data_IF_487901131323
#
_entry.id   IF_487901131323
#
_cell.length_a   1.000
_cell.length_b   1.000
_cell.length_c   1.000
_cell.angle_alpha   90.00
_cell.angle_beta   90.00
_cell.angle_gamma   90.00
#
_symmetry.space_group_name_H-M   'P 1'
#
loop_
_entity.id
_entity.type
_entity.pdbx_description
1 polymer ?
#
# COMPACT_ATOMS: atom_id res chain seq x y z
N UNK A 1 27.41 -1.40 35.33
CA UNK A 1 26.34 -0.95 34.98
C UNK A 1 25.88 -2.38 34.06
N UNK A 2 25.60 -3.29 34.80
CA UNK A 2 24.59 -4.67 34.12
C UNK A 2 23.23 -4.25 34.18
N UNK A 3 22.26 -4.81 33.42
CA UNK A 3 21.40 -4.62 32.88
C UNK A 3 20.43 -6.28 32.76
N UNK A 4 20.23 -6.28 33.91
CA UNK A 4 19.19 -7.60 33.67
C UNK A 4 17.87 -7.80 33.27
N UNK A 5 17.55 -8.53 32.27
CA UNK A 5 16.89 -8.46 31.15
C UNK A 5 15.36 -9.28 32.22
N UNK A 6 14.21 -9.05 32.62
CA UNK A 6 13.50 -10.23 33.29
C UNK A 6 12.65 -10.70 31.88
N UNK A 7 12.57 -11.99 31.49
CA UNK A 7 12.49 -12.60 30.22
C UNK A 7 10.98 -12.89 31.47
N UNK A 8 9.75 -12.70 30.83
CA UNK A 8 8.87 -13.23 32.05
C UNK A 8 8.16 -14.60 30.48
N UNK A 9 8.63 -15.85 31.40
CA UNK A 9 8.24 -17.13 30.57
C UNK A 9 7.09 -17.23 30.74
N UNK A 10 5.83 -17.20 30.13
CA UNK A 10 4.26 -17.87 30.54
C UNK A 10 4.01 -19.21 30.22
N UNK A 11 4.64 -20.16 30.75
CA UNK A 11 4.31 -22.02 29.94
C UNK A 11 2.34 -21.81 30.56
N UNK A 12 2.05 -22.97 29.69
CA UNK A 12 0.93 -23.27 29.09
C UNK A 12 -0.24 -23.64 30.54
N UNK A 13 -1.54 -23.30 30.52
CA UNK A 13 -2.21 -24.51 30.90
C UNK A 13 -3.11 -24.84 30.04
N UNK A 14 -3.01 -26.19 29.71
CA UNK A 14 -3.82 -27.20 28.38
C UNK A 14 -4.60 -27.68 29.27
N UNK A 15 -6.13 -27.60 29.48
CA UNK A 15 -6.82 -28.28 29.89
C UNK A 15 -8.07 -28.31 29.08
N UNK A 16 -8.02 -29.84 29.08
CA UNK A 16 -9.06 -30.98 28.64
C UNK A 16 -10.42 -31.02 28.19
N UNK A 17 -9.94 -31.98 27.00
CA UNK A 17 -11.47 -32.41 26.35
C UNK A 17 -12.27 -33.20 27.11
N UNK A 18 -13.54 -33.29 26.82
CA UNK A 18 -13.83 -34.61 26.07
C UNK A 18 -15.22 -34.41 25.43
N UNK A 19 -15.07 -35.19 24.01
CA UNK A 19 -15.87 -36.38 24.36
C UNK A 19 -17.40 -36.55 24.36
N UNK A 20 -17.52 -37.02 23.24
CA UNK A 20 -19.00 -37.74 22.87
C UNK A 20 -20.10 -36.65 21.89
N UNK A 21 -20.94 -36.82 21.34
CA UNK A 21 -21.63 -37.53 20.28
C UNK A 21 -22.09 -37.61 19.01
N UNK A 22 -21.87 -38.38 18.27
CA UNK A 22 -22.77 -38.91 17.13
C UNK A 22 -24.00 -37.63 16.88
N UNK A 23 -24.01 -37.41 15.29
CA UNK A 23 -24.18 -38.10 13.61
C UNK A 23 -26.14 -37.82 13.62
N UNK A 24 -26.58 -38.14 12.49
CA UNK A 24 -27.58 -38.04 11.41
C UNK A 24 -28.02 -36.41 11.49
N UNK A 25 -28.54 -36.00 10.38
CA UNK A 25 -29.63 -36.36 9.42
C UNK A 25 -29.02 -35.73 7.76
N UNK A 26 -28.88 -36.60 6.92
CA UNK A 26 -29.17 -35.78 5.46
C UNK A 26 -31.15 -36.06 5.50
N UNK A 27 -31.71 -34.87 5.02
CA UNK A 27 -32.97 -34.84 3.71
C UNK A 27 -33.81 -33.17 3.62
N UNK A 28 -33.90 -33.31 2.64
CA UNK A 28 -34.71 -32.62 2.23
C UNK A 28 -34.86 -30.79 1.90
N UNK A 29 -35.03 -29.84 1.11
CA UNK A 29 -35.97 -29.77 0.15
C UNK A 29 -35.42 -29.23 -1.03
N UNK A 30 -35.70 -29.69 -2.22
CA UNK A 30 -36.34 -28.91 -3.52
C UNK A 30 -37.26 -27.80 -3.11
N UNK A 31 -36.99 -26.34 -2.94
CA UNK A 31 -38.27 -25.46 -3.09
C UNK A 31 -37.58 -24.50 -4.29
N UNK A 32 -38.85 -24.51 -5.56
CA UNK A 32 -39.09 -23.30 -6.03
C UNK A 32 -39.29 -21.83 -6.30
N UNK A 33 -37.84 -21.53 -7.01
CA UNK A 33 -37.79 -19.91 -6.92
C UNK A 33 -38.09 -19.56 -8.20
N UNK A 34 -39.11 -20.05 -9.06
CA UNK A 34 -39.30 -19.18 -10.13
C UNK A 34 -40.19 -18.16 -9.89
N UNK A 35 -39.81 -16.91 -10.07
CA UNK A 35 -39.91 -15.54 -10.02
C UNK A 35 -39.88 -14.91 -11.27
N UNK A 36 -40.18 -14.75 -12.16
CA UNK A 36 -40.00 -13.90 -13.19
C UNK A 36 -39.89 -12.33 -12.51
N UNK A 37 -39.16 -11.79 -12.55
CA UNK A 37 -39.32 -10.33 -12.03
C UNK A 37 -39.86 -9.56 -13.38
N UNK A 38 -41.18 -9.10 -13.48
CA UNK A 38 -41.84 -8.35 -14.65
C UNK A 38 -41.90 -6.90 -13.68
N UNK A 39 -40.73 -6.56 -13.13
CA UNK A 39 -39.84 -4.90 -13.13
C UNK A 39 -39.08 -4.42 -13.99
N UNK A 40 -39.52 -2.80 -13.97
CA UNK A 40 -38.70 -2.28 -15.01
C UNK A 40 -37.47 -2.70 -15.18
N UNK A 41 -37.19 -3.15 -16.60
CA UNK A 41 -36.03 -3.71 -16.93
C UNK A 41 -35.09 -2.18 -17.08
N UNK A 42 -34.77 -1.38 -16.07
CA UNK A 42 -33.04 -0.74 -16.21
C UNK A 42 -32.09 -1.55 -16.30
N UNK A 43 -31.60 -0.95 -17.74
CA UNK A 43 -30.43 -1.77 -17.96
C UNK A 43 -29.56 -1.81 -16.57
N UNK A 44 -29.17 -2.72 -16.33
CA UNK A 44 -28.09 -2.84 -15.24
C UNK A 44 -26.52 -3.14 -15.73
N UNK A 45 -26.17 -1.56 -16.29
CA UNK A 45 -25.02 -2.09 -16.89
C UNK A 45 -24.01 -2.32 -15.24
N UNK A 46 -23.15 -3.45 -15.62
CA UNK A 46 -22.43 -3.42 -14.72
C UNK A 46 -21.67 -2.60 -14.07
N UNK A 47 -21.51 -2.57 -12.65
CA UNK A 47 -20.65 -0.93 -12.17
C UNK A 47 -18.65 -1.74 -12.86
N UNK A 48 -18.58 -0.41 -13.75
CA UNK A 48 -16.97 -0.34 -14.39
C UNK A 48 -16.00 -1.28 -13.17
N UNK A 49 -15.49 -2.12 -13.63
CA UNK A 49 -14.73 -2.69 -13.12
C UNK A 49 -13.43 -1.82 -13.19
N UNK A 50 -12.67 -2.01 -11.49
CA UNK A 50 -11.39 -1.02 -11.34
C UNK A 50 -10.20 -2.21 -12.14
N UNK A 51 -9.42 -1.18 -13.23
CA UNK A 51 -8.07 -1.97 -13.73
C UNK A 51 -6.96 -1.43 -12.90
N UNK A 52 -6.34 -2.18 -12.28
CA UNK A 52 -5.16 -2.32 -11.61
C UNK A 52 -3.73 -1.40 -12.53
N UNK A 53 -3.38 -0.97 -12.35
CA UNK A 53 -2.14 -0.64 -12.91
C UNK A 53 -1.08 -0.15 -12.18
N UNK A 54 0.11 0.71 -12.74
CA UNK A 54 1.24 1.26 -12.10
C UNK A 54 2.19 2.78 -12.28
N UNK A 55 1.81 3.39 -11.52
CA UNK A 55 1.88 4.40 -11.83
C UNK A 55 3.53 4.66 -11.43
N UNK A 56 4.61 6.08 -12.04
CA UNK A 56 5.80 6.25 -12.12
C UNK A 56 6.03 7.26 -11.43
N UNK A 57 6.96 6.99 -9.92
CA UNK A 57 7.32 8.81 -9.37
C UNK A 57 8.55 8.65 -9.69
N UNK A 58 8.23 10.04 -10.35
CA UNK A 58 9.35 11.13 -10.96
C UNK A 58 9.86 12.11 -10.29
N UNK A 59 11.12 12.40 -9.69
CA UNK A 59 11.53 13.22 -9.23
C UNK A 59 12.30 14.23 -10.51
N UNK A 60 11.95 15.37 -10.47
CA UNK A 60 12.20 16.52 -11.29
C UNK A 60 13.75 17.54 -11.00
N UNK A 61 13.53 17.73 -9.84
CA UNK A 61 14.02 18.83 -9.01
C UNK A 61 15.19 18.55 -8.01
N UNK A 62 15.31 17.60 -7.99
CA UNK A 62 16.97 17.18 -6.93
C UNK A 62 17.64 18.31 -6.36
N UNK A 63 18.37 18.19 -5.20
CA UNK A 63 19.57 18.91 -4.95
C UNK A 63 20.77 18.27 -5.70
N UNK A 64 21.98 18.71 -5.95
CA UNK A 64 22.92 17.99 -6.29
C UNK A 64 23.79 17.22 -4.99
N UNK A 65 23.63 17.64 -3.89
CA UNK A 65 23.97 17.71 -3.00
C UNK A 65 23.26 16.54 -2.03
N UNK A 66 22.42 16.22 -2.51
CA UNK A 66 21.39 14.96 -2.38
C UNK A 66 22.08 13.39 -1.90
N UNK A 67 21.44 12.82 -0.63
CA UNK A 67 22.02 11.69 -0.29
C UNK A 67 20.83 10.66 0.17
N UNK A 68 20.05 11.53 0.64
CA UNK A 68 18.32 10.94 0.99
C UNK A 68 17.08 11.80 0.69
N UNK A 69 16.38 10.87 0.19
CA UNK A 69 14.90 11.72 -0.28
C UNK A 69 14.07 10.93 0.20
N UNK A 70 13.06 11.56 1.20
CA UNK A 70 12.07 10.62 1.78
C UNK A 70 10.47 10.93 0.53
N UNK A 71 9.70 10.25 0.44
CA UNK A 71 8.54 10.99 -0.52
C UNK A 71 7.31 10.12 -0.01
N UNK A 72 6.36 11.20 0.07
CA UNK A 72 5.09 10.72 0.65
C UNK A 72 4.21 10.71 -0.57
N UNK A 73 3.14 9.99 -0.35
CA UNK A 73 2.22 9.49 -1.85
C UNK A 73 0.65 9.32 -1.32
N UNK A 74 -0.30 10.13 -2.28
CA UNK A 74 -1.63 9.74 -1.75
C UNK A 74 -2.59 9.91 -2.84
N UNK A 75 -3.79 9.29 -2.59
CA UNK A 75 -4.73 8.77 -3.87
C UNK A 75 -5.12 7.91 -2.94
N UNK A 76 -6.68 6.88 -3.84
CA UNK A 76 -7.45 6.58 -3.71
C UNK A 76 -7.05 4.87 -2.93
N UNK A 77 -6.52 4.27 -3.68
CA UNK A 77 -5.68 3.01 -3.15
C UNK A 77 -4.99 2.52 -3.77
N UNK A 78 -3.39 2.60 -3.17
CA UNK A 78 -2.20 1.68 -3.04
C UNK A 78 -2.11 0.27 -2.66
N UNK A 79 -1.77 -0.23 -3.85
CA UNK A 79 -1.42 -1.73 -3.42
C UNK A 79 0.00 -2.13 -2.69
N UNK A 80 0.67 -1.57 -3.71
CA UNK A 80 2.11 -1.39 -2.99
C UNK A 80 3.43 -0.63 -3.71
N UNK A 81 4.51 -0.33 -3.37
CA UNK A 81 5.25 0.61 -4.02
C UNK A 81 7.15 -0.13 -3.55
N UNK A 82 7.72 0.32 -5.31
CA UNK A 82 8.80 -0.26 -5.17
C UNK A 82 9.56 0.61 -5.82
N UNK A 83 11.13 0.98 -4.65
CA UNK A 83 11.79 1.79 -5.15
C UNK A 83 12.74 1.11 -6.49
N UNK A 84 13.36 1.86 -7.43
CA UNK A 84 14.22 1.64 -8.24
C UNK A 84 14.99 2.47 -8.55
N UNK A 85 16.40 1.19 -8.87
CA UNK A 85 17.71 1.95 -8.86
C UNK A 85 18.75 2.45 -7.77
N UNK A 86 17.51 2.72 -6.74
CA UNK A 86 18.37 3.23 -5.66
C UNK A 86 17.90 2.22 -3.71
N UNK A 87 18.90 2.11 -3.07
CA UNK A 87 18.48 1.52 -2.15
C UNK A 87 17.55 2.43 -0.93
N UNK A 88 16.60 2.15 -0.47
CA UNK A 88 15.75 2.68 0.45
C UNK A 88 14.89 1.12 1.32
N UNK A 89 14.10 2.21 1.57
CA UNK A 89 12.90 1.81 2.12
C UNK A 89 11.33 1.98 1.78
N UNK A 90 10.35 0.83 1.23
CA UNK A 90 8.63 1.78 1.00
C UNK A 90 8.22 1.12 1.90
N UNK A 91 7.04 1.73 2.05
CA UNK A 91 5.82 1.14 2.79
C UNK A 91 4.49 1.61 2.23
N UNK A 92 3.89 0.70 2.57
CA UNK A 92 2.59 1.09 1.84
C UNK A 92 1.86 -0.40 2.23
N UNK A 93 0.43 0.16 2.51
CA UNK A 93 -0.90 -0.67 3.01
C UNK A 93 -1.45 -0.93 2.04
N UNK A 94 -1.80 -2.26 1.47
CA UNK A 94 -2.34 -2.71 0.58
C UNK A 94 -3.72 -1.92 0.32
N UNK A 95 -4.15 -1.42 -0.07
CA UNK A 95 -5.78 -0.77 -0.45
C UNK A 95 -5.93 0.78 0.26
N UNK A 96 -4.84 1.15 1.02
CA UNK A 96 -4.78 2.32 1.81
C UNK A 96 -4.18 3.60 1.22
N UNK A 97 -5.07 4.64 1.63
CA UNK A 97 -4.93 6.08 0.77
C UNK A 97 -3.30 6.47 0.95
N UNK A 98 -2.13 5.95 1.83
CA UNK A 98 -0.87 6.34 1.88
C UNK A 98 -0.19 5.89 1.43
N UNK A 99 1.38 5.98 0.95
CA UNK A 99 2.29 5.02 0.88
C UNK A 99 4.07 6.64 1.71
N UNK A 100 4.41 5.85 1.67
CA UNK A 100 5.86 6.47 1.81
C UNK A 100 7.10 5.48 1.16
N UNK A 101 8.28 6.20 0.45
CA UNK A 101 9.27 6.04 -0.19
C UNK A 101 10.39 6.56 0.33
N UNK A 102 11.55 6.19 1.09
CA UNK A 102 13.25 6.92 1.43
C UNK A 102 13.42 6.36 0.38
N UNK A 103 14.55 6.93 -0.68
CA UNK A 103 15.45 6.43 -0.99
C UNK A 103 16.80 7.16 -0.51
N UNK A 104 18.07 6.38 -1.05
CA UNK A 104 19.16 6.81 -0.56
C UNK A 104 20.20 6.46 -1.50
N UNK A 105 21.50 7.30 -1.33
CA UNK A 105 22.11 7.38 -2.21
C UNK A 105 22.35 8.74 -2.95
N UNK A 106 23.10 8.39 -4.42
CA UNK A 106 23.12 9.56 -5.26
C UNK A 106 21.60 9.64 -6.15
N UNK A 107 20.80 10.56 -5.80
CA UNK A 107 19.82 10.76 -5.56
C UNK A 107 19.72 11.73 -6.84
N UNK A 108 19.13 11.27 -8.26
CA UNK A 108 18.82 12.50 -9.31
C UNK A 108 17.49 12.36 -10.11
N UNK A 109 17.72 13.56 -10.73
CA UNK A 109 15.99 13.30 -11.13
C UNK A 109 16.06 12.15 -12.36
N UNK A 110 14.85 11.82 -12.56
CA UNK A 110 14.32 10.85 -12.98
C UNK A 110 13.20 10.53 -12.27
N UNK A 111 12.86 8.60 -12.65
CA UNK A 111 12.13 7.65 -11.96
C UNK A 111 13.05 7.40 -10.82
N UNK A 112 12.16 7.27 -9.44
CA UNK A 112 12.24 6.78 -7.98
C UNK A 112 11.96 5.73 -7.57
N UNK A 113 10.69 5.43 -8.30
CA UNK A 113 9.39 4.33 -7.46
C UNK A 113 8.68 4.06 -8.40
N UNK A 114 8.37 2.84 -8.51
CA UNK A 114 6.67 2.19 -9.04
C UNK A 114 5.95 2.19 -8.03
N UNK A 115 4.77 2.74 -8.77
CA UNK A 115 3.66 2.53 -7.21
C UNK A 115 2.29 1.85 -8.05
N UNK A 116 2.26 0.54 -7.38
CA UNK A 116 1.34 0.04 -7.78
C UNK A 116 -0.08 -0.05 -7.48
N UNK A 117 -1.38 0.43 -8.40
CA UNK A 117 -2.44 1.07 -7.77
C UNK A 117 -3.76 -0.02 -8.61
N UNK A 118 -5.00 -0.05 -7.44
CA UNK A 118 -5.86 -0.84 -7.55
C UNK A 118 -6.30 -0.44 -8.74
N UNK A 119 -6.74 0.83 -9.60
CA UNK A 119 -7.46 1.50 -10.88
C UNK A 119 -6.49 2.49 -11.15
N UNK A 120 -6.21 2.42 -12.44
CA UNK A 120 -5.55 3.48 -13.27
C UNK A 120 -6.43 4.13 -14.13
N UNK A 121 -7.66 4.05 -14.10
CA UNK A 121 -8.56 5.26 -14.91
C UNK A 121 -8.36 6.59 -13.64
N UNK A 122 -7.97 6.32 -12.53
CA UNK A 122 -8.12 7.16 -11.51
C UNK A 122 -6.43 8.19 -11.11
N UNK A 123 -5.43 7.87 -12.43
CA UNK A 123 -4.58 7.99 -11.70
C UNK A 123 -4.44 9.46 -11.86
N UNK A 124 -5.38 10.32 -12.23
CA UNK A 124 -5.66 12.12 -11.87
C UNK A 124 -5.35 12.25 -10.12
N UNK A 125 -6.03 11.31 -9.52
CA UNK A 125 -6.39 11.63 -8.07
C UNK A 125 -5.58 11.51 -7.66
N UNK A 126 -3.78 11.05 -7.69
CA UNK A 126 -3.00 10.50 -7.08
C UNK A 126 -1.76 11.68 -7.00
N UNK A 127 -1.19 11.99 -5.77
CA UNK A 127 -0.60 12.68 -5.67
C UNK A 127 0.92 12.66 -4.98
N UNK A 128 2.29 12.83 -5.43
CA UNK A 128 3.37 12.68 -4.39
C UNK A 128 4.04 14.00 -4.65
N UNK A 129 4.84 13.92 -3.51
CA UNK A 129 5.54 14.99 -3.06
C UNK A 129 6.51 14.72 -2.02
N UNK A 130 7.73 15.73 -2.06
CA UNK A 130 8.89 15.29 -1.12
C UNK A 130 8.51 16.03 -0.06
N UNK A 131 9.14 14.79 1.62
CA UNK A 131 8.53 15.71 2.94
C UNK A 131 9.97 15.78 3.64
N UNK A 132 10.75 15.09 2.96
CA UNK A 132 12.57 15.60 3.46
C UNK A 132 13.26 14.84 2.49
N UNK A 133 14.58 15.80 2.61
CA UNK A 133 15.66 15.45 2.27
C UNK A 133 17.09 15.71 2.66
N UNK A 134 17.92 15.20 3.03
CA UNK A 134 19.26 14.89 3.36
C UNK A 134 20.52 15.51 2.64
N UNK A 135 21.40 16.00 3.12
CA UNK A 135 22.50 16.08 2.70
C UNK A 135 23.64 15.17 2.67
N UNK A 136 24.31 14.58 1.23
CA UNK A 136 24.93 13.03 1.43
C UNK A 136 26.28 13.20 2.34
N UNK A 137 26.86 14.19 2.58
CA UNK A 137 27.85 14.17 3.51
C UNK A 137 27.49 14.84 4.70
N UNK A 138 27.02 15.27 5.09
CA UNK A 138 26.51 15.97 6.37
C UNK A 138 25.00 15.37 7.10
N UNK A 139 24.61 14.59 6.54
CA UNK A 139 23.45 14.36 6.94
C UNK A 139 22.10 15.45 7.38
N UNK A 140 22.64 16.85 7.07
CA UNK A 140 21.70 17.57 7.65
C UNK A 140 20.55 17.30 6.72
N UNK A 141 19.53 17.64 7.08
CA UNK A 141 17.81 17.89 6.37
C UNK A 141 17.97 19.16 5.79
N UNK A 142 17.86 19.34 4.46
CA UNK A 142 17.93 20.10 3.65
C UNK A 142 16.10 20.84 3.61
N UNK A 143 16.08 21.98 2.85
CA UNK A 143 14.95 22.36 2.57
C UNK A 143 14.01 22.01 1.29
N UNK A 144 12.90 21.64 1.33
CA UNK A 144 12.31 20.57 0.40
C UNK A 144 11.53 21.66 -0.29
N UNK A 145 11.21 22.56 -0.44
CA UNK A 145 10.18 23.78 -1.10
C UNK A 145 10.68 24.56 -3.01
N UNK A 146 11.77 23.85 -2.90
CA UNK A 146 12.00 23.69 -4.87
C UNK A 146 12.00 22.18 -5.08
N UNK A 147 11.72 21.04 -4.35
CA UNK A 147 11.66 19.97 -4.71
C UNK A 147 9.99 19.66 -5.75
N UNK A 148 10.31 18.89 -6.83
CA UNK A 148 8.68 18.03 -7.61
C UNK A 148 9.35 17.07 -7.84
N UNK A 149 8.01 16.64 -7.37
CA UNK A 149 7.73 15.07 -7.54
C UNK A 149 6.44 14.65 -8.15
N UNK A 150 6.37 14.13 -9.49
CA UNK A 150 5.04 13.51 -9.91
C UNK A 150 4.70 12.33 -10.32
N UNK A 151 3.61 11.98 -10.31
CA UNK A 151 2.89 10.55 -10.83
C UNK A 151 3.04 10.32 -12.17
N UNK A 152 3.53 9.44 -13.25
CA UNK A 152 3.23 9.57 -14.69
C UNK A 152 2.85 7.91 -14.80
N UNK A 153 1.65 8.02 -15.78
CA UNK A 153 1.70 6.54 -16.02
C UNK A 153 2.74 6.20 -17.05
#
# INVERSE_FOLDING_TARGET
MTYTFKLARRMASNHVRPRTLAAVAALLLAACGGASPTGPTTPITPPAQAVAGVLTLELTTPNANDGAVQFAISGPAIDSVQALGYDGLTSALPGQAQAQVIVTGAVTTGTVARVFVHDIAKAAEYRAWVVAAAARSSYQLLDVASYRAALVR
#
